data_IF_860869493501
#
_entry.id   IF_860869493501
#
_cell.length_a   1.000
_cell.length_b   1.000
_cell.length_c   1.000
_cell.angle_alpha   90.00
_cell.angle_beta   90.00
_cell.angle_gamma   90.00
#
_symmetry.space_group_name_H-M   'P 1'
#
loop_
_entity.id
_entity.type
_entity.pdbx_description
1 polymer ?
#
# COMPACT_ATOMS: atom_id res chain seq x y z
N UNK A 1 15.10 7.56 -11.18
CA UNK A 1 14.32 7.46 -12.47
C UNK A 1 15.21 8.24 -13.63
N UNK A 2 15.89 9.42 -13.22
CA UNK A 2 16.54 9.79 -14.41
C UNK A 2 18.08 9.33 -14.77
N UNK A 3 18.34 8.08 -13.71
CA UNK A 3 19.73 7.34 -13.73
C UNK A 3 19.50 6.09 -14.67
N UNK A 4 17.89 5.48 -13.90
CA UNK A 4 17.14 4.56 -15.18
C UNK A 4 17.22 4.36 -16.52
N UNK A 5 16.57 5.67 -16.98
CA UNK A 5 15.95 6.09 -18.26
C UNK A 5 17.75 5.91 -19.09
N UNK A 6 18.64 6.99 -18.45
CA UNK A 6 20.13 6.75 -18.92
C UNK A 6 20.43 5.81 -19.37
N UNK A 7 20.61 4.55 -18.29
CA UNK A 7 21.08 3.04 -18.81
C UNK A 7 19.77 2.42 -19.57
N UNK A 8 18.54 2.54 -19.12
CA UNK A 8 17.98 1.64 -20.27
C UNK A 8 18.34 2.50 -22.04
N UNK A 9 18.61 3.82 -21.93
CA UNK A 9 18.92 4.26 -23.29
C UNK A 9 20.36 3.53 -23.81
N UNK A 10 21.13 3.97 -23.00
CA UNK A 10 22.99 3.78 -23.27
C UNK A 10 23.20 2.15 -23.09
N UNK A 11 22.48 1.47 -22.47
CA UNK A 11 22.96 -0.29 -22.43
C UNK A 11 21.47 -1.07 -23.35
N UNK A 12 20.63 -0.65 -24.09
CA UNK A 12 19.56 -1.33 -24.77
C UNK A 12 19.11 -1.88 -23.52
N UNK A 13 18.87 -1.54 -22.30
CA UNK A 13 17.95 -2.66 -21.64
C UNK A 13 16.52 -2.05 -21.22
N UNK A 14 15.37 -2.83 -21.27
CA UNK A 14 14.36 -2.65 -20.87
C UNK A 14 13.73 -2.04 -18.86
N UNK A 15 13.97 -1.28 -18.35
CA UNK A 15 13.69 -0.53 -17.82
C UNK A 15 11.92 -0.12 -17.35
N UNK A 16 11.56 -0.54 -16.11
CA UNK A 16 10.35 -0.16 -15.72
C UNK A 16 10.24 -0.29 -14.64
N UNK A 17 10.40 1.76 -14.16
CA UNK A 17 10.12 2.02 -13.09
C UNK A 17 8.45 1.88 -12.61
N UNK A 18 8.00 1.73 -11.01
CA UNK A 18 7.39 1.49 -10.53
C UNK A 18 7.33 2.22 -9.41
N UNK A 19 6.37 3.40 -9.43
CA UNK A 19 6.21 4.40 -7.84
C UNK A 19 5.11 3.25 -7.18
N UNK A 20 5.25 2.84 -5.88
CA UNK A 20 4.42 2.52 -5.33
C UNK A 20 4.15 3.22 -3.97
N UNK A 21 2.63 3.31 -4.01
CA UNK A 21 1.45 3.90 -3.10
C UNK A 21 1.60 3.18 -1.81
N UNK A 22 0.78 3.51 -0.53
CA UNK A 22 0.59 2.89 0.32
C UNK A 22 0.57 1.35 0.23
N UNK A 23 1.21 0.50 -0.32
CA UNK A 23 1.00 -0.79 -0.22
C UNK A 23 0.78 -1.73 0.63
N UNK A 24 -0.03 -2.75 1.39
CA UNK A 24 -0.77 -3.13 2.57
C UNK A 24 -0.70 -4.83 2.13
N UNK A 25 -0.74 -5.77 3.05
CA UNK A 25 -0.64 -6.92 2.85
C UNK A 25 0.07 -8.09 3.77
N UNK A 26 0.12 -9.22 3.26
CA UNK A 26 0.92 -9.81 3.91
C UNK A 26 2.41 -9.55 3.61
N UNK A 27 3.48 -9.91 4.77
CA UNK A 27 4.73 -9.68 4.60
C UNK A 27 4.90 -8.00 4.70
N UNK A 28 4.01 -7.58 5.26
CA UNK A 28 3.94 -5.57 5.25
C UNK A 28 5.31 -5.48 5.83
N UNK A 29 5.59 -4.29 6.16
CA UNK A 29 6.49 -3.79 7.02
C UNK A 29 6.64 -3.29 8.03
N UNK A 30 6.85 -4.14 9.52
CA UNK A 30 6.26 -3.87 10.58
C UNK A 30 6.45 -2.28 10.85
N UNK A 31 7.04 -1.41 10.59
CA UNK A 31 6.51 0.51 10.60
C UNK A 31 5.60 0.80 10.39
N UNK A 32 5.06 0.15 9.37
CA UNK A 32 4.04 0.73 9.13
C UNK A 32 2.41 0.91 10.09
N UNK A 33 1.28 1.30 9.30
CA UNK A 33 0.14 1.87 10.44
C UNK A 33 -0.43 0.20 10.84
N UNK A 34 -1.11 -0.69 9.80
CA UNK A 34 -1.36 -1.59 10.02
C UNK A 34 -0.49 -2.30 10.87
N UNK A 35 0.69 -2.78 10.79
CA UNK A 35 1.03 -3.73 11.57
C UNK A 35 1.38 -3.18 13.00
N UNK A 36 1.82 -1.77 13.22
CA UNK A 36 1.83 -1.22 14.19
C UNK A 36 0.20 -1.09 15.43
N UNK A 37 -0.95 -1.57 14.49
CA UNK A 37 -1.82 -1.30 15.46
C UNK A 37 -2.32 -2.69 15.65
N UNK A 38 -2.08 -4.08 14.72
CA UNK A 38 -2.10 -5.58 15.09
C UNK A 38 -1.03 -6.08 16.23
N UNK A 39 0.24 -5.05 16.01
CA UNK A 39 1.17 -4.92 17.15
C UNK A 39 0.49 -4.66 18.68
N UNK A 40 -0.07 -3.75 18.80
CA UNK A 40 -0.93 -2.90 19.92
C UNK A 40 -1.93 -3.80 20.68
N UNK A 41 -2.88 -4.20 19.39
CA UNK A 41 -3.81 -5.38 19.60
C UNK A 41 -3.53 -6.58 20.26
N UNK A 42 -2.39 -7.61 19.77
CA UNK A 42 -2.25 -8.57 20.34
C UNK A 42 -1.18 -8.20 21.78
N UNK A 43 -0.43 -7.83 21.71
CA UNK A 43 0.93 -7.03 22.85
C UNK A 43 0.04 -6.43 23.67
N UNK A 44 -1.02 -5.72 23.67
CA UNK A 44 -2.09 -5.09 25.14
C UNK A 44 -1.27 -3.68 24.88
N UNK A 45 -0.50 -3.18 24.01
CA UNK A 45 -0.13 -1.40 24.12
C UNK A 45 -1.11 -0.59 23.84
N UNK A 46 -0.60 0.56 24.20
CA UNK A 46 -1.04 1.74 23.54
C UNK A 46 -0.54 2.40 22.15
N UNK A 47 -1.48 2.07 20.73
CA UNK A 47 -0.85 2.22 19.22
C UNK A 47 -0.99 3.96 19.62
N UNK A 48 -0.21 4.31 18.99
CA UNK A 48 -0.02 6.16 18.81
C UNK A 48 -0.49 6.58 17.85
N UNK A 49 -1.39 7.47 17.37
CA UNK A 49 -2.43 7.60 16.36
C UNK A 49 -1.74 9.22 16.18
N UNK A 50 -1.08 9.40 15.23
CA UNK A 50 -0.79 10.54 14.87
C UNK A 50 -1.98 11.40 14.55
N UNK A 51 -2.44 12.69 14.49
CA UNK A 51 -3.37 13.42 13.97
C UNK A 51 -4.78 12.88 14.68
N UNK A 52 -4.89 12.41 15.30
CA UNK A 52 -5.74 11.57 15.47
C UNK A 52 -6.41 10.55 14.15
N UNK A 53 -5.36 10.56 13.44
CA UNK A 53 -5.72 9.45 12.23
C UNK A 53 -6.47 10.40 11.12
N UNK A 54 -6.72 11.98 11.40
CA UNK A 54 -7.12 12.93 9.85
C UNK A 54 -6.04 12.42 9.10
N UNK A 55 -5.59 11.46 8.34
CA UNK A 55 -4.61 10.97 7.42
C UNK A 55 -5.31 10.21 6.46
N UNK A 56 -5.21 10.66 5.03
CA UNK A 56 -5.60 9.86 3.59
C UNK A 56 -4.53 9.04 3.32
N UNK A 57 -4.79 7.96 2.61
CA UNK A 57 -3.48 7.14 2.20
C UNK A 57 -4.26 6.46 0.77
N UNK A 58 -3.94 6.37 -0.39
CA UNK A 58 -4.17 5.37 -0.75
C UNK A 58 -3.41 4.19 -1.05
N UNK A 59 -4.53 3.15 -0.57
CA UNK A 59 -3.81 1.83 -0.16
C UNK A 59 -3.72 1.09 -0.80
N UNK A 60 -2.93 0.38 -1.34
CA UNK A 60 -2.93 -1.07 -2.42
C UNK A 60 -2.69 -2.14 -2.18
N UNK A 61 -3.28 -3.05 -2.25
CA UNK A 61 -3.40 -4.22 -1.46
C UNK A 61 -2.40 -5.29 -2.35
N UNK A 62 -1.28 -5.83 -1.69
CA UNK A 62 -0.23 -7.14 -1.83
C UNK A 62 -0.73 -7.69 -3.56
N UNK A 63 -1.56 -8.50 -3.28
CA UNK A 63 -1.90 -9.23 -4.08
C UNK A 63 -2.21 -8.31 -5.44
N UNK A 64 -2.91 -7.42 -5.33
CA UNK A 64 -3.26 -6.98 -6.67
C UNK A 64 -2.06 -5.70 -7.38
N UNK A 65 -1.26 -5.61 -6.75
CA UNK A 65 0.16 -5.29 -6.99
C UNK A 65 1.10 -6.36 -7.50
N UNK A 66 1.35 -7.74 -6.95
CA UNK A 66 1.59 -8.97 -8.00
C UNK A 66 0.93 -9.25 -9.06
N UNK A 67 -0.90 -8.83 -9.45
CA UNK A 67 -1.46 -9.14 -10.19
C UNK A 67 -0.52 -7.65 -11.27
N UNK A 68 -0.63 -6.67 -10.79
CA UNK A 68 0.06 -5.44 -11.61
C UNK A 68 1.55 -6.00 -12.34
N UNK A 69 2.19 -6.32 -11.47
CA UNK A 69 3.71 -6.97 -12.04
C UNK A 69 3.24 -8.07 -13.14
N UNK A 70 2.71 -9.03 -13.11
CA UNK A 70 2.60 -9.98 -13.69
C UNK A 70 1.41 -9.59 -14.93
N UNK A 71 1.11 -8.96 -15.19
CA UNK A 71 0.28 -8.60 -16.53
C UNK A 71 1.48 -7.13 -16.76
N UNK A 72 2.06 -6.44 -16.62
CA UNK A 72 3.38 -5.62 -16.97
C UNK A 72 3.96 -6.50 -17.66
N UNK A 73 4.99 -7.64 -16.79
CA UNK A 73 5.87 -8.28 -17.80
C UNK A 73 4.90 -9.52 -18.89
N UNK A 74 3.95 -9.80 -18.87
CA UNK A 74 3.10 -9.87 -19.96
C UNK A 74 2.89 -9.12 -21.25
N UNK A 75 3.40 -8.12 -20.91
CA UNK A 75 3.16 -6.99 -22.20
C UNK A 75 4.69 -6.26 -21.97
N UNK A 76 5.44 -6.70 -21.77
CA UNK A 76 6.99 -6.26 -21.77
C UNK A 76 7.43 -5.70 -23.00
N UNK A 77 6.85 -6.19 -24.10
CA UNK A 77 7.06 -5.92 -26.01
C UNK A 77 6.52 -4.90 -26.25
N UNK A 78 5.40 -4.48 -25.58
CA UNK A 78 4.83 -3.66 -25.68
C UNK A 78 5.16 -1.97 -25.84
N UNK A 79 5.70 -1.87 -24.40
CA UNK A 79 6.43 -1.34 -23.32
C UNK A 79 7.61 -0.79 -23.94
N UNK A 80 7.39 0.84 -23.89
CA UNK A 80 9.08 1.87 -24.11
C UNK A 80 10.24 0.94 -23.67
N UNK A 81 11.41 1.44 -24.27
CA UNK A 81 12.82 1.28 -23.63
C UNK A 81 12.88 1.49 -21.60
N UNK A 82 12.29 2.46 -21.64
CA UNK A 82 11.73 3.39 -20.54
C UNK A 82 10.49 3.55 -20.22
N UNK A 83 9.73 2.97 -19.30
CA UNK A 83 8.21 3.29 -18.68
C UNK A 83 8.44 3.49 -17.06
N UNK A 84 7.18 4.02 -16.89
CA UNK A 84 7.09 4.88 -15.97
C UNK A 84 5.61 4.27 -15.06
N UNK A 85 5.61 3.80 -14.17
CA UNK A 85 4.00 3.70 -13.57
C UNK A 85 3.83 4.19 -12.32
N UNK A 86 2.61 4.69 -11.89
CA UNK A 86 2.25 4.46 -10.84
C UNK A 86 1.58 3.07 -10.19
N UNK A 87 2.08 2.77 -9.25
CA UNK A 87 1.01 1.64 -8.56
C UNK A 87 0.22 1.65 -7.18
N UNK A 88 -0.74 1.98 -7.66
CA UNK A 88 -2.15 2.87 -6.83
C UNK A 88 -3.50 2.52 -6.94
N UNK A 89 -4.33 1.87 -6.13
CA UNK A 89 -5.76 2.16 -5.97
C UNK A 89 -6.55 2.76 -6.53
N UNK A 90 -6.39 3.89 -6.61
CA UNK A 90 -6.56 5.45 -6.77
C UNK A 90 -7.75 5.60 -6.47
N UNK A 91 -7.65 5.05 -5.46
CA UNK A 91 -9.43 5.47 -4.10
C UNK A 91 -7.91 5.49 -2.56
N UNK A 92 -7.71 6.67 -2.13
CA UNK A 92 -7.59 7.25 -0.76
C UNK A 92 -8.59 6.32 -0.01
N UNK A 93 -8.26 6.08 1.28
CA UNK A 93 -8.71 5.78 2.32
C UNK A 93 -8.29 6.26 3.64
N UNK A 94 -9.52 7.59 4.49
CA UNK A 94 -9.11 8.27 5.58
C UNK A 94 -8.58 6.47 6.73
N UNK A 95 -8.05 7.02 7.37
CA UNK A 95 -7.62 5.89 8.35
C UNK A 95 -8.42 5.98 9.67
N UNK A 96 -9.26 6.60 9.84
CA UNK A 96 -10.44 6.29 10.64
C UNK A 96 -11.18 5.31 10.26
N UNK A 97 -11.87 5.27 9.25
CA UNK A 97 -12.35 4.58 8.62
C UNK A 97 -12.14 3.07 8.45
N UNK A 98 -10.64 2.90 8.08
CA UNK A 98 -9.74 1.47 8.60
C UNK A 98 -10.14 1.42 10.10
N UNK A 99 -9.52 2.08 10.81
CA UNK A 99 -9.81 1.91 12.12
C UNK A 99 -11.65 1.41 12.78
N UNK A 100 -12.27 2.28 12.11
CA UNK A 100 -13.42 1.97 12.38
C UNK A 100 -13.97 0.84 12.05
N UNK A 101 -13.39 0.19 10.77
CA UNK A 101 -13.43 -1.19 10.57
C UNK A 101 -13.38 -2.39 11.27
N UNK A 102 -11.83 -2.24 11.94
CA UNK A 102 -11.06 -2.86 12.73
C UNK A 102 -11.81 -3.05 14.34
N UNK A 103 -12.64 -1.54 14.77
CA UNK A 103 -13.26 -1.82 15.69
C UNK A 103 -14.74 -2.50 15.71
N UNK A 104 -15.15 -2.58 14.44
CA UNK A 104 -16.45 -3.26 14.36
C UNK A 104 -16.14 -5.00 14.15
N UNK A 105 -14.79 -4.95 14.20
CA UNK A 105 -14.65 -6.42 13.79
C UNK A 105 -13.83 -7.06 15.17
N UNK A 106 -13.93 -6.19 16.04
CA UNK A 106 -13.46 -6.23 17.60
C UNK A 106 -12.07 -6.41 17.73
N UNK A 107 -11.30 -5.74 16.62
CA UNK A 107 -9.65 -5.83 16.77
C UNK A 107 -9.73 -4.11 17.19
N UNK A 108 -9.91 -4.05 18.39
CA UNK A 108 -9.38 -2.57 19.02
C UNK A 108 -8.18 -2.34 20.19
N UNK A 109 -6.99 -2.15 19.87
CA UNK A 109 -5.99 -1.79 20.64
C UNK A 109 -6.52 -0.62 21.30
N UNK A 110 -6.17 -0.35 22.49
CA UNK A 110 -6.20 1.05 23.24
C UNK A 110 -5.48 2.40 22.45
N UNK A 111 -6.19 3.02 22.03
CA UNK A 111 -5.63 4.46 21.30
C UNK A 111 -4.81 5.41 22.27
N UNK A 112 -3.82 6.44 21.84
CA UNK A 112 -3.41 7.21 22.64
C UNK A 112 -3.13 8.09 21.38
N UNK A 113 -3.59 9.50 20.93
CA UNK A 113 -3.67 10.36 20.10
C UNK A 113 -2.25 11.30 20.33
N UNK A 114 -1.35 11.49 19.40
CA UNK A 114 -0.02 12.25 19.36
C UNK A 114 -0.60 13.39 18.36
N UNK A 115 0.49 14.72 18.50
CA UNK A 115 0.45 15.40 17.70
C UNK A 115 1.04 15.57 16.16
N UNK A 116 0.70 15.85 15.49
CA UNK A 116 1.04 15.58 13.84
C UNK A 116 2.48 16.25 13.92
N UNK A 117 2.95 15.09 13.11
CA UNK A 117 4.39 15.54 13.07
C UNK A 117 4.41 16.45 11.15
N UNK A 118 5.02 17.43 11.61
CA UNK A 118 5.19 18.14 10.40
C UNK A 118 5.90 17.73 9.00
N UNK A 119 6.28 16.72 9.20
CA UNK A 119 6.84 15.46 8.35
C UNK A 119 6.07 14.58 7.54
N UNK A 120 4.75 14.81 8.39
CA UNK A 120 3.99 13.66 7.63
C UNK A 120 2.80 14.35 6.85
N UNK A 121 2.78 13.66 5.66
CA UNK A 121 1.89 14.17 4.67
C UNK A 121 0.45 13.50 5.25
N UNK A 122 -0.33 14.37 4.66
CA UNK A 122 -1.72 14.71 4.99
C UNK A 122 -2.30 14.04 4.40
N UNK A 123 -2.23 13.57 2.74
CA UNK A 123 -2.99 12.93 1.88
C UNK A 123 -2.20 12.21 0.93
N UNK A 124 -2.50 11.00 0.70
CA UNK A 124 -1.81 10.34 -0.89
C UNK A 124 -2.61 9.99 -1.72
N UNK A 125 -2.87 10.13 -2.60
CA UNK A 125 -3.47 9.83 -3.93
C UNK A 125 -2.89 9.54 -5.51
N UNK A 126 -2.78 8.66 -5.95
CA UNK A 126 -2.06 8.00 -6.68
C UNK A 126 -3.01 8.44 -8.09
N UNK A 127 -2.56 8.48 -9.34
CA UNK A 127 -3.33 8.53 -10.82
C UNK A 127 -2.84 7.31 -11.73
N UNK A 128 -3.50 6.04 -11.60
CA UNK A 128 -2.73 5.04 -12.26
C UNK A 128 -3.67 4.78 -13.66
N UNK A 129 -3.84 6.12 -14.34
CA UNK A 129 -4.83 6.04 -15.64
C UNK A 129 -3.49 4.88 -16.58
N UNK A 130 -2.34 5.46 -16.82
CA UNK A 130 -1.35 5.31 -17.60
C UNK A 130 -1.25 3.78 -17.30
N UNK A 131 -1.37 3.53 -15.91
CA UNK A 131 -1.21 1.83 -15.85
C UNK A 131 -2.08 1.15 -16.48
N UNK A 132 -3.40 1.33 -16.17
CA UNK A 132 -4.68 1.02 -16.38
C UNK A 132 -4.93 0.86 -18.40
N UNK A 133 -4.19 2.31 -18.76
CA UNK A 133 -4.05 1.77 -20.10
C UNK A 133 -3.46 1.20 -20.96
N UNK A 134 -2.15 0.69 -20.41
CA UNK A 134 -0.98 -0.21 -20.52
C UNK A 134 -1.73 -1.27 -20.25
N UNK A 135 -1.74 -2.18 -19.08
CA UNK A 135 -2.41 -3.39 -18.43
C UNK A 135 -3.94 -3.77 -18.83
N UNK A 136 -4.44 -2.66 -19.07
CA UNK A 136 -6.11 -3.31 -19.15
C UNK A 136 -6.65 -3.30 -17.96
N UNK A 137 -8.13 -3.13 -17.86
CA UNK A 137 -8.69 -3.11 -16.59
C UNK A 137 -8.52 -3.78 -15.54
N UNK A 138 -8.08 -3.60 -13.99
CA UNK A 138 -7.86 -4.53 -13.18
C UNK A 138 -9.02 -4.11 -11.93
N UNK A 139 -9.57 -5.09 -11.32
CA UNK A 139 -10.76 -4.95 -10.94
C UNK A 139 -9.62 -5.16 -9.40
N UNK A 140 -9.81 -4.11 -8.14
CA UNK A 140 -8.85 -3.94 -7.29
C UNK A 140 -9.46 -4.63 -6.61
N UNK A 141 -8.85 -5.54 -5.28
CA UNK A 141 -9.72 -6.54 -4.09
C UNK A 141 -10.52 -5.12 -3.37
N UNK A 142 -11.10 -5.45 -2.80
CA UNK A 142 -12.30 -4.86 -1.98
C UNK A 142 -11.86 -4.60 -0.91
N UNK A 143 -11.35 -3.34 -0.22
CA UNK A 143 -10.66 -2.90 0.33
C UNK A 143 -10.22 -3.75 2.14
N UNK A 144 -11.66 -3.80 2.95
CA UNK A 144 -12.55 -4.74 3.68
C UNK A 144 -12.18 -6.01 3.59
N UNK A 145 -12.21 -6.55 2.86
CA UNK A 145 -11.55 -8.28 2.52
C UNK A 145 -9.97 -8.28 2.52
N UNK A 146 -9.33 -7.20 1.80
CA UNK A 146 -7.93 -7.39 1.92
C UNK A 146 -7.08 -6.71 3.44
N UNK A 147 -8.28 -6.01 4.19
CA UNK A 147 -7.56 -5.52 5.03
C UNK A 147 -8.24 -6.88 6.63
N UNK A 148 -8.87 -7.63 6.32
CA UNK A 148 -9.32 -9.04 7.16
C UNK A 148 -7.82 -9.90 6.70
N UNK A 149 -8.06 -9.96 5.46
CA UNK A 149 -7.10 -10.72 5.07
C UNK A 149 -5.52 -10.65 5.26
N UNK A 150 -5.21 -9.37 5.69
CA UNK A 150 -4.02 -9.05 6.32
C UNK A 150 -4.19 -9.27 7.88
N UNK A 151 -5.26 -8.69 8.31
CA UNK A 151 -4.79 -9.07 9.46
C UNK A 151 -4.85 -10.74 10.63
N UNK A 152 -5.75 -11.64 8.89
CA UNK A 152 -5.65 -12.66 9.80
C UNK A 152 -4.11 -13.79 8.88
N UNK A 153 -3.67 -13.22 8.11
CA UNK A 153 -2.43 -13.27 7.89
C UNK A 153 -1.09 -13.31 9.22
N UNK A 154 -1.71 -11.66 9.77
CA UNK A 154 -0.73 -11.26 10.53
C UNK A 154 -1.13 -12.34 11.90
N UNK A 155 -2.42 -12.20 12.06
CA UNK A 155 -2.49 -13.04 13.45
C UNK A 155 -1.90 -14.44 13.71
N UNK A 156 -1.74 -15.37 12.12
CA UNK A 156 -0.97 -16.12 12.28
C UNK A 156 0.43 -16.43 12.19
N UNK A 157 0.97 -15.58 11.80
CA UNK A 157 2.50 -15.36 11.87
C UNK A 157 3.26 -14.12 12.58
N UNK A 158 2.27 -13.95 13.89
CA UNK A 158 2.74 -12.90 15.05
C UNK A 158 4.12 -13.22 15.35
N UNK A 159 4.56 -14.58 15.12
CA UNK A 159 5.49 -15.18 15.97
C UNK A 159 7.09 -14.35 15.00
N UNK A 160 6.94 -13.76 14.27
CA UNK A 160 7.71 -13.11 13.19
C UNK A 160 8.36 -11.70 12.83
N UNK A 161 7.25 -11.26 14.02
CA UNK A 161 7.33 -10.22 14.78
C UNK A 161 7.33 -9.38 15.96
#
# INVERSE_FOLDING_TARGET
EQMAEIYANQFNIKIIGLRFFTVFGEWGRPDMFLFKYFDAFFKKFSFQLNNSGNHERDFTYVKDVVTILMKLLKKEKKLKRFDLFNVCSNNPINLLKVITFFKKNRINPKIKNIKLNKADVLKTHGNNKKLIKTIGLLKFTNSNVALINTFNWYKKNINFF
#
